data_IF_834354523290
#
_entry.id   IF_834354523290
#
_cell.length_a   1.000
_cell.length_b   1.000
_cell.length_c   1.000
_cell.angle_alpha   90.00
_cell.angle_beta   90.00
_cell.angle_gamma   90.00
#
_symmetry.space_group_name_H-M   'P 1'
#
loop_
_entity.id
_entity.type
_entity.pdbx_description
1 polymer ?
#
# COMPACT_ATOMS: atom_id res chain seq x y z
N UNK A 1 34.84 21.14 -22.41
CA UNK A 1 34.68 20.34 -23.16
C UNK A 1 33.56 19.52 -23.43
N UNK A 2 32.57 19.20 -24.18
CA UNK A 2 31.37 18.92 -24.52
C UNK A 2 31.03 17.72 -25.96
N UNK A 3 30.91 16.45 -25.52
CA UNK A 3 31.01 15.55 -26.44
C UNK A 3 29.74 14.39 -26.42
N UNK A 4 28.79 15.37 -27.65
CA UNK A 4 27.92 13.49 -27.62
C UNK A 4 27.96 13.08 -28.13
N UNK A 5 27.38 12.15 -28.11
CA UNK A 5 26.98 11.11 -29.25
C UNK A 5 26.10 9.71 -28.97
N UNK A 6 25.04 9.63 -28.84
CA UNK A 6 24.24 8.36 -30.34
C UNK A 6 24.19 6.93 -29.55
N UNK A 7 23.23 6.68 -28.95
CA UNK A 7 21.65 6.07 -29.81
C UNK A 7 22.03 5.03 -30.85
N UNK A 8 21.94 3.68 -29.87
CA UNK A 8 21.62 2.14 -30.27
C UNK A 8 20.59 1.59 -29.76
N UNK A 9 19.63 1.98 -30.17
CA UNK A 9 18.40 1.08 -30.06
C UNK A 9 18.48 -0.01 -30.54
N UNK A 10 18.87 -1.71 -29.74
CA UNK A 10 18.85 -2.42 -30.78
C UNK A 10 17.02 -3.28 -30.21
N UNK A 11 16.68 -3.12 -31.33
CA UNK A 11 15.64 -3.77 -31.72
C UNK A 11 15.78 -5.16 -32.11
N UNK A 12 15.12 -6.18 -31.22
CA UNK A 12 15.34 -7.44 -31.84
C UNK A 12 13.73 -8.12 -31.97
N UNK A 13 13.57 -8.56 -33.09
CA UNK A 13 12.43 -8.93 -33.40
C UNK A 13 12.05 -10.80 -33.23
N UNK A 14 10.60 -10.91 -33.15
CA UNK A 14 10.53 -12.02 -32.94
C UNK A 14 10.30 -13.26 -33.73
N UNK A 15 10.05 -14.42 -32.47
CA UNK A 15 10.10 -15.60 -33.40
C UNK A 15 8.90 -16.64 -32.67
N UNK A 16 8.07 -16.50 -33.39
CA UNK A 16 6.71 -17.44 -33.22
C UNK A 16 7.01 -18.80 -33.41
N UNK A 17 7.28 -19.95 -32.50
CA UNK A 17 7.15 -21.29 -32.75
C UNK A 17 5.73 -22.23 -32.86
N UNK A 18 5.42 -22.46 -33.78
CA UNK A 18 4.10 -22.61 -34.29
C UNK A 18 3.94 -24.44 -33.70
N UNK A 19 2.74 -25.00 -33.31
CA UNK A 19 2.71 -26.34 -32.69
C UNK A 19 3.33 -27.44 -33.41
N UNK A 20 3.74 -28.72 -32.32
CA UNK A 20 3.68 -30.35 -32.46
C UNK A 20 3.92 -31.07 -33.38
N UNK A 21 4.32 -32.49 -33.25
CA UNK A 21 3.52 -33.56 -33.22
C UNK A 21 3.42 -34.42 -32.05
N UNK A 22 2.86 -34.84 -31.41
CA UNK A 22 2.76 -35.75 -30.67
C UNK A 22 3.25 -37.56 -31.02
N UNK A 23 3.84 -38.13 -29.79
CA UNK A 23 3.39 -39.34 -30.17
C UNK A 23 2.72 -40.13 -28.51
N UNK A 24 1.53 -41.22 -29.21
CA UNK A 24 1.06 -42.25 -29.36
C UNK A 24 1.26 -42.81 -27.77
N UNK A 25 0.56 -42.37 -26.60
CA UNK A 25 1.09 -43.46 -25.27
C UNK A 25 -0.92 -43.95 -24.92
N UNK A 26 -1.18 -45.11 -25.56
CA UNK A 26 -2.34 -45.92 -24.90
C UNK A 26 -2.49 -45.76 -23.63
N UNK A 27 -3.66 -45.33 -22.77
CA UNK A 27 -3.95 -45.78 -21.36
C UNK A 27 -5.42 -45.41 -21.30
N UNK A 28 -6.55 -46.09 -21.54
CA UNK A 28 -7.44 -45.85 -21.46
C UNK A 28 -8.02 -46.27 -19.64
N UNK A 29 -9.11 -45.73 -18.98
CA UNK A 29 -10.14 -45.20 -18.65
C UNK A 29 -10.62 -44.11 -17.64
N UNK A 30 -11.47 -42.97 -17.99
CA UNK A 30 -11.95 -42.48 -16.54
C UNK A 30 -12.24 -41.50 -16.86
N UNK A 31 -13.81 -41.22 -17.28
CA UNK A 31 -13.86 -39.89 -18.13
C UNK A 31 -14.31 -38.63 -17.01
N UNK A 32 -13.97 -37.25 -17.11
CA UNK A 32 -14.68 -35.69 -16.25
C UNK A 32 -14.63 -35.27 -17.30
N UNK A 33 -15.69 -34.13 -18.35
CA UNK A 33 -15.35 -33.38 -18.80
C UNK A 33 -14.84 -32.35 -17.95
N UNK A 34 -13.88 -31.62 -18.13
CA UNK A 34 -13.74 -30.31 -18.13
C UNK A 34 -13.06 -29.30 -19.03
N UNK A 35 -13.45 -28.75 -20.24
CA UNK A 35 -13.93 -27.38 -20.30
C UNK A 35 -12.37 -26.83 -18.92
N UNK A 36 -11.63 -25.91 -20.08
CA UNK A 36 -12.06 -24.49 -20.56
C UNK A 36 -11.99 -23.11 -19.39
N UNK A 37 -10.67 -22.80 -19.54
CA UNK A 37 -10.58 -21.43 -18.76
C UNK A 37 -9.90 -21.41 -17.26
N UNK A 38 -8.99 -20.94 -17.42
CA UNK A 38 -8.39 -20.53 -15.99
C UNK A 38 -8.00 -18.83 -15.96
N UNK A 39 -8.76 -17.60 -15.76
CA UNK A 39 -8.21 -16.59 -15.62
C UNK A 39 -9.38 -16.12 -14.15
N UNK A 40 -9.99 -16.98 -13.48
CA UNK A 40 -10.63 -16.42 -12.54
C UNK A 40 -9.73 -16.45 -10.87
N UNK A 41 -7.98 -16.41 -10.85
CA UNK A 41 -7.55 -16.46 -9.28
C UNK A 41 -7.00 -14.56 -9.65
N UNK A 42 -7.16 -13.95 -10.62
CA UNK A 42 -6.45 -12.51 -10.42
C UNK A 42 -7.64 -11.59 -10.47
N UNK A 43 -8.97 -11.65 -11.05
CA UNK A 43 -9.77 -11.27 -10.68
C UNK A 43 -10.59 -11.48 -9.10
N UNK A 44 -10.64 -12.36 -8.22
CA UNK A 44 -10.86 -12.90 -7.00
C UNK A 44 -9.90 -11.70 -6.50
N UNK A 45 -8.58 -11.29 -6.83
CA UNK A 45 -7.92 -10.94 -5.47
C UNK A 45 -7.73 -9.32 -5.37
N UNK A 46 -8.06 -9.14 -7.28
CA UNK A 46 -8.18 -7.59 -7.13
C UNK A 46 -9.76 -6.49 -6.26
N UNK A 47 -10.62 -7.58 -6.49
CA UNK A 47 -11.95 -7.06 -5.51
C UNK A 47 -11.68 -7.44 -4.13
N UNK A 48 -11.30 -8.41 -3.72
CA UNK A 48 -10.28 -8.57 -2.30
C UNK A 48 -9.56 -7.32 -1.57
N UNK A 49 -8.78 -6.80 -2.56
CA UNK A 49 -7.92 -5.35 -2.33
C UNK A 49 -8.74 -4.24 -2.53
N UNK A 50 -9.50 -4.18 -3.40
CA UNK A 50 -10.54 -3.00 -3.31
C UNK A 50 -11.55 -2.67 -2.28
N UNK A 51 -12.18 -3.59 -1.82
CA UNK A 51 -12.69 -3.84 -0.70
C UNK A 51 -12.22 -3.67 0.25
N UNK A 52 -10.72 -3.91 0.98
CA UNK A 52 -10.30 -3.23 1.78
C UNK A 52 -10.06 -1.74 2.15
N UNK A 53 -9.94 -1.62 0.63
CA UNK A 53 -9.09 0.04 0.73
C UNK A 53 -10.52 1.14 1.17
N UNK A 54 -11.73 0.51 0.35
CA UNK A 54 -12.86 0.77 0.76
C UNK A 54 -13.40 1.15 1.90
N UNK A 55 -13.03 -0.30 2.88
CA UNK A 55 -13.61 -0.43 4.12
C UNK A 55 -12.63 0.59 4.62
N UNK A 56 -11.16 0.72 4.54
CA UNK A 56 -10.52 1.70 4.92
C UNK A 56 -10.79 3.28 5.01
N UNK A 57 -11.03 3.30 4.14
CA UNK A 57 -11.58 4.85 3.65
C UNK A 57 -12.95 4.80 4.24
N UNK A 58 -14.04 4.05 4.31
CA UNK A 58 -15.12 4.27 5.12
C UNK A 58 -14.91 4.41 6.90
N UNK A 59 -13.82 3.61 7.06
CA UNK A 59 -13.23 4.38 8.66
C UNK A 59 -13.47 5.28 8.66
N UNK A 60 -12.45 6.16 7.79
CA UNK A 60 -11.48 7.31 8.17
C UNK A 60 -13.21 8.52 7.58
N UNK A 61 -13.90 8.44 6.77
CA UNK A 61 -14.87 9.23 6.77
C UNK A 61 -16.08 8.60 7.77
N UNK A 62 -16.10 8.04 8.58
CA UNK A 62 -16.90 7.89 9.55
C UNK A 62 -16.30 8.67 10.54
N UNK A 63 -15.47 8.43 11.31
CA UNK A 63 -14.63 9.13 12.52
C UNK A 63 -14.42 10.82 12.40
N UNK A 64 -14.11 11.22 10.80
CA UNK A 64 -14.08 12.64 10.54
C UNK A 64 -15.37 13.15 10.62
N UNK A 65 -16.85 12.30 10.28
CA UNK A 65 -17.79 12.75 10.33
C UNK A 65 -18.48 13.33 11.64
N UNK A 66 -18.14 12.18 12.52
CA UNK A 66 -18.36 11.71 13.76
C UNK A 66 -17.97 13.45 14.28
N UNK A 67 -16.81 14.04 13.85
CA UNK A 67 -16.35 14.49 15.20
C UNK A 67 -16.68 16.14 13.97
N UNK A 68 -16.61 16.43 12.76
CA UNK A 68 -16.68 17.31 12.00
C UNK A 68 -17.97 17.79 11.31
N UNK A 69 -18.64 16.77 11.93
CA UNK A 69 -20.22 17.06 10.85
C UNK A 69 -20.03 17.18 9.58
N UNK A 70 -19.46 16.28 9.07
CA UNK A 70 -19.70 16.86 7.59
C UNK A 70 -20.87 16.11 6.78
N UNK A 71 -20.83 16.98 5.42
CA UNK A 71 -22.12 16.85 4.73
C UNK A 71 -21.50 15.77 3.55
N UNK A 72 -22.78 15.26 3.06
CA UNK A 72 -22.83 13.79 1.88
C UNK A 72 -21.51 13.96 0.99
N UNK A 73 -21.58 16.03 0.65
CA UNK A 73 -20.60 15.80 -0.34
C UNK A 73 -19.30 16.33 -0.10
N UNK A 74 -19.05 16.55 1.11
CA UNK A 74 -17.52 15.97 2.09
C UNK A 74 -17.31 14.83 1.83
N UNK A 75 -18.25 13.89 2.36
CA UNK A 75 -17.94 12.47 2.46
C UNK A 75 -17.67 11.94 1.80
N UNK A 76 -18.47 12.62 0.72
CA UNK A 76 -18.01 11.85 -0.87
C UNK A 76 -17.06 12.01 -1.41
N UNK A 77 -16.20 13.19 -0.99
CA UNK A 77 -15.16 13.41 -1.66
C UNK A 77 -13.65 13.12 -0.91
N UNK A 78 -14.11 12.88 -0.09
CA UNK A 78 -12.96 12.14 1.41
C UNK A 78 -12.69 11.08 1.08
N UNK A 79 -14.12 10.43 0.68
CA UNK A 79 -13.80 8.69 0.56
C UNK A 79 -12.93 9.02 -0.65
N UNK A 80 -13.19 9.40 -1.79
CA UNK A 80 -12.24 9.06 -2.65
C UNK A 80 -10.63 9.63 -2.52
N UNK A 81 -10.78 10.26 -1.74
CA UNK A 81 -9.25 10.74 -1.31
C UNK A 81 -8.48 9.83 -0.71
N UNK A 82 -9.06 9.41 0.24
CA UNK A 82 -8.70 7.76 1.09
C UNK A 82 -8.46 6.98 0.64
N UNK A 83 -9.77 6.36 -0.06
CA UNK A 83 -9.30 5.29 -1.12
C UNK A 83 -8.48 4.85 -2.13
N UNK A 84 -7.99 6.27 -2.95
CA UNK A 84 -6.88 6.35 -3.43
C UNK A 84 -5.78 6.11 -2.97
N UNK A 85 -5.26 7.00 -1.74
CA UNK A 85 -3.99 7.13 -0.91
C UNK A 85 -4.06 5.60 -0.26
N UNK A 86 -5.09 5.03 0.14
CA UNK A 86 -4.94 3.55 0.66
C UNK A 86 -4.88 2.28 -0.98
N UNK A 87 -5.37 2.68 -1.77
CA UNK A 87 -4.95 1.63 -3.01
C UNK A 87 -3.53 1.90 -3.10
N UNK A 88 -2.94 3.16 -3.44
CA UNK A 88 -1.59 3.22 -3.85
C UNK A 88 -0.77 2.84 -2.28
N UNK A 89 -0.88 2.60 -1.09
CA UNK A 89 -0.23 2.31 0.14
C UNK A 89 -0.15 0.43 -0.07
N UNK A 90 -1.40 0.10 -0.75
CA UNK A 90 -1.25 -1.47 -0.75
C UNK A 90 -0.67 -2.23 -1.58
N UNK A 91 -0.38 -1.32 -2.89
CA UNK A 91 0.51 -1.97 -3.94
C UNK A 91 1.84 -1.76 -3.27
N UNK A 92 2.37 -1.50 -1.65
CA UNK A 92 3.63 -1.45 -1.45
C UNK A 92 3.33 -2.90 -0.41
N UNK A 93 2.63 -3.64 0.03
CA UNK A 93 2.38 -4.68 1.16
C UNK A 93 3.21 -5.97 0.51
N UNK A 94 3.30 -6.07 -0.89
CA UNK A 94 4.06 -7.31 -1.27
C UNK A 94 5.74 -6.83 -0.70
N UNK A 95 6.20 -5.82 -0.94
CA UNK A 95 7.74 -5.33 -0.70
C UNK A 95 7.84 -5.57 0.72
N UNK A 96 6.68 -4.76 1.49
CA UNK A 96 7.11 -4.71 3.02
C UNK A 96 7.12 -6.25 3.34
N UNK A 97 6.06 -7.34 2.83
CA UNK A 97 5.96 -8.49 3.60
C UNK A 97 7.67 -9.13 3.07
N UNK A 98 7.81 -8.97 1.93
CA UNK A 98 9.40 -9.09 1.57
C UNK A 98 10.50 -8.94 2.54
N UNK A 99 10.40 -7.76 2.53
CA UNK A 99 11.68 -6.78 4.04
C UNK A 99 11.28 -7.66 5.47
N UNK A 100 9.96 -7.93 5.50
CA UNK A 100 9.73 -8.80 7.13
C UNK A 100 10.56 -10.23 7.01
N UNK A 101 10.43 -10.83 5.69
CA UNK A 101 11.05 -12.36 5.92
C UNK A 101 12.71 -11.89 5.85
N UNK A 102 12.78 -10.86 4.64
CA UNK A 102 14.15 -10.66 4.86
C UNK A 102 15.20 -10.61 5.83
N UNK A 103 14.28 -9.85 7.05
CA UNK A 103 15.00 -9.12 7.95
C UNK A 103 14.91 -10.32 9.24
N UNK A 104 13.99 -11.28 9.08
CA UNK A 104 13.71 -12.40 10.14
C UNK A 104 14.91 -13.18 9.77
N UNK A 105 14.98 -13.48 8.17
CA UNK A 105 16.40 -14.72 8.38
C UNK A 105 17.58 -13.55 8.52
N UNK A 106 17.62 -12.73 8.21
CA UNK A 106 19.18 -12.19 8.24
C UNK A 106 19.87 -11.65 9.65
N UNK A 107 18.09 -11.86 10.73
CA UNK A 107 18.60 -11.70 12.21
C UNK A 107 18.89 -13.50 12.66
N UNK A 108 18.05 -14.28 11.89
CA UNK A 108 18.23 -15.38 12.11
C UNK A 108 20.35 -16.13 11.89
N UNK A 109 20.68 -15.47 10.72
CA UNK A 109 22.06 -15.66 10.52
C UNK A 109 23.20 -14.62 10.98
N UNK A 110 22.43 -13.70 12.07
CA UNK A 110 23.43 -12.97 12.60
C UNK A 110 24.53 -12.04 11.69
N UNK A 111 23.39 -11.66 10.20
CA UNK A 111 24.17 -10.99 9.28
C UNK A 111 24.16 -9.82 9.46
N UNK A 112 24.63 -8.90 10.20
CA UNK A 112 24.11 -7.15 10.90
C UNK A 112 24.27 -6.32 9.49
N UNK A 113 25.44 -6.49 8.79
CA UNK A 113 25.16 -5.45 7.35
C UNK A 113 24.17 -6.05 6.61
N UNK A 114 23.34 -6.81 6.77
CA UNK A 114 21.94 -7.43 5.81
C UNK A 114 20.79 -6.98 6.23
N UNK A 115 20.67 -6.40 7.92
CA UNK A 115 20.06 -6.34 9.05
C UNK A 115 20.12 -4.73 8.86
N UNK A 116 21.58 -3.62 8.63
CA UNK A 116 21.62 -2.25 8.71
C UNK A 116 21.01 -1.73 7.17
N UNK A 117 21.16 -2.59 6.43
CA UNK A 117 20.30 -2.16 5.06
C UNK A 117 18.80 -2.61 4.60
N UNK A 118 18.44 -3.67 5.05
CA UNK A 118 17.15 -3.61 5.52
C UNK A 118 16.28 -2.91 6.21
N UNK A 119 16.61 -2.48 7.46
CA UNK A 119 16.08 -1.24 8.30
C UNK A 119 16.03 0.30 7.37
N UNK A 120 17.21 0.40 6.53
CA UNK A 120 17.22 1.40 5.65
C UNK A 120 16.41 2.09 4.87
N UNK A 121 16.11 0.29 3.95
CA UNK A 121 14.88 0.55 3.23
C UNK A 121 13.66 0.26 3.70
N UNK A 122 12.92 -0.51 5.00
CA UNK A 122 12.42 -0.05 5.52
C UNK A 122 11.69 1.35 6.07
N UNK A 123 12.72 2.11 6.62
CA UNK A 123 12.74 3.69 6.87
C UNK A 123 11.94 4.42 5.53
N UNK A 124 12.42 4.05 4.55
CA UNK A 124 12.07 4.47 3.37
C UNK A 124 11.07 4.20 2.23
N UNK A 125 10.63 3.15 3.18
CA UNK A 125 9.02 2.52 2.70
C UNK A 125 8.00 2.85 3.70
N UNK A 126 8.42 3.41 4.82
CA UNK A 126 7.47 4.09 6.35
C UNK A 126 7.16 5.21 5.58
N UNK A 127 8.28 6.03 5.36
CA UNK A 127 8.22 7.35 4.62
C UNK A 127 7.33 7.56 3.62
N UNK A 128 7.27 6.43 2.05
CA UNK A 128 6.78 6.65 1.35
C UNK A 128 5.07 6.37 1.82
N UNK A 129 4.71 5.61 2.64
CA UNK A 129 3.32 5.52 3.15
C UNK A 129 2.88 6.70 3.99
N UNK A 130 3.88 6.88 5.20
CA UNK A 130 3.67 8.07 5.78
C UNK A 130 2.86 9.55 4.79
N UNK A 131 3.91 9.68 3.85
CA UNK A 131 3.78 10.75 2.61
C UNK A 131 2.51 10.80 1.70
N UNK A 132 1.82 9.38 1.53
CA UNK A 132 0.56 8.82 1.04
C UNK A 132 -0.24 9.21 2.23
N UNK A 133 -0.46 9.06 3.42
CA UNK A 133 -1.33 9.48 4.21
C UNK A 133 -1.57 10.60 4.55
N UNK A 134 -0.25 11.77 4.54
CA UNK A 134 -0.36 13.11 5.02
C UNK A 134 -0.85 13.91 4.03
N UNK A 135 -0.22 13.49 2.48
CA UNK A 135 -0.96 14.15 1.49
C UNK A 135 -2.49 13.92 0.99
N UNK A 136 -3.11 12.75 1.66
CA UNK A 136 -4.53 12.31 1.67
C UNK A 136 -5.54 13.49 2.37
N UNK A 137 -4.56 13.52 3.48
CA UNK A 137 -5.11 14.79 4.94
C UNK A 137 -4.94 15.60 4.24
N UNK A 138 -3.87 16.27 3.74
CA UNK A 138 -3.60 17.89 3.42
C UNK A 138 -5.14 18.33 2.21
N UNK A 139 -4.95 16.65 0.99
CA UNK A 139 -6.13 17.11 0.10
C UNK A 139 -7.80 17.35 1.07
N UNK A 140 -8.24 15.99 1.84
CA UNK A 140 -9.08 16.40 3.02
C UNK A 140 -9.76 17.42 3.82
N UNK A 141 -7.96 18.24 3.96
CA UNK A 141 -8.30 19.50 4.97
C UNK A 141 -9.09 20.81 4.12
N UNK A 142 -8.41 20.38 2.61
CA UNK A 142 -9.05 21.61 1.56
C UNK A 142 -10.73 21.68 1.36
N UNK A 143 -11.19 20.26 1.67
CA UNK A 143 -12.44 19.95 1.38
C UNK A 143 -13.19 20.54 2.78
N UNK A 144 -12.88 20.98 3.93
CA UNK A 144 -13.60 21.17 5.41
C UNK A 144 -13.98 22.51 5.01
N UNK A 145 -14.74 23.10 6.10
CA UNK A 145 -15.11 24.72 6.15
C UNK A 145 -14.14 25.25 7.05
N UNK A 146 -14.17 26.56 6.82
CA UNK A 146 -12.97 27.50 8.15
C UNK A 146 -13.50 26.59 9.58
N UNK A 147 -14.35 26.80 10.13
CA UNK A 147 -15.08 26.26 11.03
C UNK A 147 -14.68 24.76 11.59
N UNK A 148 -15.11 23.75 10.57
CA UNK A 148 -14.29 22.57 10.52
C UNK A 148 -12.72 22.52 10.53
N UNK A 149 -11.72 23.30 9.95
CA UNK A 149 -10.67 23.21 9.64
C UNK A 149 -10.44 23.58 11.03
N UNK A 150 -10.68 24.61 11.92
CA UNK A 150 -10.70 24.60 13.26
C UNK A 150 -10.58 23.95 14.17
N UNK A 151 -11.61 23.01 14.09
CA UNK A 151 -12.08 22.13 15.41
C UNK A 151 -11.11 20.82 14.94
N UNK A 152 -10.70 20.64 13.34
CA UNK A 152 -10.03 19.39 13.15
C UNK A 152 -8.39 20.04 13.45
N UNK A 153 -7.90 21.52 13.45
CA UNK A 153 -6.37 21.65 14.18
C UNK A 153 -6.48 21.55 15.87
N UNK A 154 -7.74 21.37 16.36
CA UNK A 154 -8.04 21.02 17.85
C UNK A 154 -8.20 19.37 17.83
N UNK A 155 -8.13 18.27 16.99
CA UNK A 155 -8.18 17.13 17.41
C UNK A 155 -6.89 16.61 17.68
N UNK A 156 -6.46 15.64 17.83
CA UNK A 156 -5.27 14.64 18.44
C UNK A 156 -4.74 14.60 17.42
N UNK A 157 -3.11 14.84 17.71
CA UNK A 157 -1.98 14.79 16.18
C UNK A 157 -2.03 13.45 16.38
N UNK A 158 -2.26 12.52 16.65
CA UNK A 158 -2.78 10.94 16.16
C UNK A 158 -3.67 11.03 14.45
N UNK A 159 -4.36 11.70 14.20
CA UNK A 159 -5.22 11.85 12.74
C UNK A 159 -3.95 12.08 11.78
N UNK A 160 -2.65 12.53 12.10
CA UNK A 160 -1.45 12.64 10.91
C UNK A 160 -0.93 11.41 10.84
N UNK A 161 -0.55 10.23 12.10
CA UNK A 161 -0.11 9.57 11.84
C UNK A 161 1.12 9.31 12.20
N UNK A 162 1.22 10.69 13.39
CA UNK A 162 2.42 10.84 14.03
C UNK A 162 1.92 10.68 15.34
N UNK A 163 2.20 9.24 15.62
CA UNK A 163 2.05 8.65 16.64
C UNK A 163 3.64 8.60 17.27
N UNK A 164 4.05 9.35 17.83
CA UNK A 164 5.46 9.73 18.63
C UNK A 164 4.85 9.19 19.94
N UNK A 165 4.82 7.62 19.90
CA UNK A 165 5.10 7.30 21.18
C UNK A 165 6.02 8.48 22.14
N UNK A 166 5.67 9.55 22.32
CA UNK A 166 5.85 10.58 23.15
C UNK A 166 6.62 10.06 24.75
N UNK A 167 8.12 10.23 24.98
CA UNK A 167 8.71 9.89 25.84
C UNK A 167 7.90 11.14 26.82
N UNK A 168 7.32 10.76 27.79
CA UNK A 168 6.55 11.41 28.62
C UNK A 168 5.64 10.87 29.30
N UNK A 169 6.53 9.60 30.00
CA UNK A 169 6.03 9.60 31.55
C UNK A 169 6.61 9.87 32.48
N UNK A 170 7.34 11.15 32.50
CA UNK A 170 8.00 11.85 33.90
C UNK A 170 6.57 12.46 34.88
N UNK A 171 6.11 11.30 35.22
CA UNK A 171 5.43 11.65 36.42
C UNK A 171 6.02 13.05 37.16
N UNK A 172 5.35 14.43 37.58
CA UNK A 172 6.32 15.27 38.27
C UNK A 172 5.69 14.99 39.82
N UNK A 173 6.57 15.31 40.85
CA UNK A 173 5.48 15.44 42.30
C UNK A 173 5.05 14.26 43.26
N UNK A 174 4.94 14.22 44.66
CA UNK A 174 6.42 15.02 45.88
C UNK A 174 7.09 14.26 46.32
N UNK A 175 7.62 13.96 47.36
CA UNK A 175 7.82 15.21 47.49
C UNK A 175 6.87 15.12 49.59
N UNK A 176 6.98 14.44 50.07
CA UNK A 176 7.06 14.28 51.88
C UNK A 176 8.37 13.31 52.59
#
# INVERSE_FOLDING_TARGET
MKIPLAVMTALMAGTLVAQAPNPSGTGQTGGADQSGSAPARSQSRSTAAQSRSERRANWVVQELTRELNLTPDQQSQIRGIFADAHKNQQALEPKIRQEHLALKSAVKSGNDAEIDRILESNSQLNTQLLSMHVKAMAKAYKVFTPEQQTKFDQMDRNWFGLRGHAAGSEKPSGGE
#
